data_IF_143964906645
#
_entry.id   IF_143964906645
#
_cell.length_a   1.000
_cell.length_b   1.000
_cell.length_c   1.000
_cell.angle_alpha   90.00
_cell.angle_beta   90.00
_cell.angle_gamma   90.00
#
_symmetry.space_group_name_H-M   'P 1'
#
loop_
_entity.id
_entity.type
_entity.pdbx_description
1 polymer ?
#
# COMPACT_ATOMS: atom_id res chain seq x y z
N UNK A 1 -7.40 -12.33 -13.45
CA UNK A 1 -7.28 -10.87 -14.34
C UNK A 1 -8.56 -10.23 -13.48
N UNK A 2 -7.69 -9.24 -13.12
CA UNK A 2 -8.56 -8.13 -12.36
C UNK A 2 -10.34 -7.89 -12.63
N UNK A 3 -10.88 -7.60 -12.31
CA UNK A 3 -12.54 -7.14 -12.73
C UNK A 3 -12.47 -5.32 -12.97
N UNK A 4 -12.32 -4.53 -12.52
CA UNK A 4 -12.16 -3.58 -12.55
C UNK A 4 -11.27 -2.97 -13.44
N UNK A 5 -11.04 -2.04 -14.44
CA UNK A 5 -10.81 -1.23 -15.55
C UNK A 5 -9.31 -0.48 -15.31
N UNK A 6 -9.66 0.10 -14.17
CA UNK A 6 -8.46 0.92 -13.80
C UNK A 6 -7.25 -0.20 -13.12
N UNK A 7 -8.01 -1.06 -12.44
CA UNK A 7 -7.20 -1.82 -11.59
C UNK A 7 -6.30 -3.35 -13.17
N UNK A 8 -7.11 -3.48 -14.04
CA UNK A 8 -6.56 -4.19 -15.42
C UNK A 8 -5.51 -3.46 -16.06
N UNK A 9 -5.41 -2.09 -15.82
CA UNK A 9 -4.34 -1.09 -16.69
C UNK A 9 -3.19 -1.10 -15.52
N UNK A 10 -3.17 -0.94 -14.05
CA UNK A 10 -2.45 -1.51 -13.66
C UNK A 10 -1.75 -2.64 -13.17
N UNK A 11 -2.36 -3.73 -14.00
CA UNK A 11 -1.59 -4.66 -13.99
C UNK A 11 -0.77 -4.65 -14.88
N UNK A 12 -1.42 -4.25 -16.47
CA UNK A 12 -0.85 -4.11 -17.23
C UNK A 12 0.71 -2.73 -17.33
N UNK A 13 0.76 -2.20 -16.52
CA UNK A 13 1.52 -1.10 -16.11
C UNK A 13 2.90 -1.62 -15.51
N UNK A 14 2.36 -2.82 -14.40
CA UNK A 14 3.23 -4.27 -13.40
C UNK A 14 3.89 -4.57 -14.28
N UNK A 15 3.53 -5.36 -15.09
CA UNK A 15 3.91 -6.48 -15.92
C UNK A 15 4.70 -6.09 -17.22
N UNK A 16 4.88 -4.57 -17.34
CA UNK A 16 5.98 -3.63 -18.20
C UNK A 16 7.24 -3.44 -17.46
N UNK A 17 7.26 -3.30 -16.09
CA UNK A 17 8.07 -2.62 -15.30
C UNK A 17 9.20 -3.51 -15.11
N UNK A 18 10.39 -2.98 -15.36
CA UNK A 18 11.39 -4.04 -14.91
C UNK A 18 11.66 -4.71 -13.60
N UNK A 19 11.10 -5.67 -13.22
CA UNK A 19 11.21 -6.47 -11.93
C UNK A 19 12.43 -7.00 -11.14
N UNK A 20 13.44 -7.32 -12.26
CA UNK A 20 14.53 -7.43 -11.10
C UNK A 20 15.81 -5.98 -10.94
N UNK A 21 15.23 -5.08 -12.46
CA UNK A 21 15.66 -3.58 -11.26
C UNK A 21 15.65 -3.59 -10.46
N UNK A 22 13.97 -3.64 -10.05
CA UNK A 22 13.03 -2.79 -8.91
C UNK A 22 13.87 -3.91 -7.65
N UNK A 23 13.97 -5.01 -8.05
CA UNK A 23 14.52 -5.98 -7.40
C UNK A 23 15.64 -6.18 -6.48
N UNK A 24 16.46 -5.65 -7.01
CA UNK A 24 18.23 -5.25 -7.38
C UNK A 24 18.13 -3.66 -6.22
N UNK A 25 17.20 -3.09 -6.68
CA UNK A 25 16.76 -1.82 -5.66
C UNK A 25 16.09 -1.63 -4.42
N UNK A 26 15.56 -2.83 -4.08
CA UNK A 26 15.14 -3.51 -2.84
C UNK A 26 13.50 -2.38 -2.95
N UNK A 27 12.90 -2.46 -4.26
CA UNK A 27 12.36 -1.06 -4.19
C UNK A 27 10.68 -1.95 -4.85
N UNK A 28 9.74 -2.22 -3.72
CA UNK A 28 8.58 -3.12 -3.92
C UNK A 28 7.62 -2.03 -3.89
N UNK A 29 6.65 -3.22 -4.57
CA UNK A 29 5.25 -2.56 -4.54
C UNK A 29 4.30 -2.66 -3.50
N UNK A 30 4.36 -1.63 -3.01
CA UNK A 30 3.09 -1.35 -1.57
C UNK A 30 1.85 -0.26 -2.02
N UNK A 31 1.72 0.01 -0.81
CA UNK A 31 0.47 1.10 -0.50
C UNK A 31 -1.25 0.34 -0.74
N UNK A 32 -2.12 1.25 -0.80
CA UNK A 32 -3.29 0.30 -0.90
C UNK A 32 -3.42 0.00 -2.20
N UNK A 33 -2.81 0.01 -3.16
CA UNK A 33 -3.36 -0.91 -4.00
C UNK A 33 -2.30 -1.92 -3.94
N UNK A 34 -1.67 -2.41 -3.72
CA UNK A 34 -1.06 -3.93 -3.85
C UNK A 34 -2.07 -4.88 -3.04
N UNK A 35 -2.23 -4.10 -1.98
CA UNK A 35 -2.94 -4.42 -0.79
C UNK A 35 -4.05 -5.01 -1.30
N UNK A 36 -4.96 -3.84 -2.10
CA UNK A 36 -6.60 -4.17 -2.82
C UNK A 36 -6.30 -5.45 -4.06
N UNK A 37 -5.17 -5.54 -4.92
CA UNK A 37 -5.23 -6.40 -5.40
C UNK A 37 -4.56 -7.83 -5.14
N UNK A 38 -4.03 -7.36 -3.98
CA UNK A 38 -3.63 -9.65 -3.35
C UNK A 38 -4.49 -10.04 -2.39
N UNK A 39 -5.50 -9.39 -2.15
CA UNK A 39 -6.70 -9.21 -0.88
C UNK A 39 -8.12 -9.72 -1.84
N UNK A 40 -8.31 -9.95 -3.24
CA UNK A 40 -9.43 -10.22 -4.05
C UNK A 40 -9.82 -8.79 -4.42
N UNK A 41 -9.47 -8.18 -4.50
CA UNK A 41 -9.61 -6.52 -5.60
C UNK A 41 -10.84 -6.23 -4.33
N UNK A 42 -11.28 -6.05 -3.19
CA UNK A 42 -12.15 -5.59 -2.09
C UNK A 42 -12.69 -4.19 -2.36
N UNK A 43 -11.68 -3.36 -2.88
CA UNK A 43 -12.03 -1.94 -2.85
C UNK A 43 -11.09 -1.80 -4.34
N UNK A 44 -11.47 -0.21 -4.55
CA UNK A 44 -10.84 0.05 -5.59
C UNK A 44 -9.27 1.16 -5.14
N UNK A 45 -8.26 0.56 -5.64
CA UNK A 45 -7.02 1.50 -5.60
C UNK A 45 -6.35 2.16 -7.04
N UNK A 46 -6.21 3.63 -7.22
CA UNK A 46 -5.58 3.76 -8.14
C UNK A 46 -4.30 4.03 -8.88
N UNK A 47 -3.64 4.58 -7.68
CA UNK A 47 -2.26 4.61 -7.71
C UNK A 47 -1.28 3.74 -7.36
N UNK A 48 -0.43 3.70 -7.90
CA UNK A 48 0.86 2.77 -7.59
C UNK A 48 1.80 3.96 -6.87
N UNK A 49 1.95 2.51 -6.03
CA UNK A 49 3.29 3.49 -4.86
C UNK A 49 4.27 2.40 -4.81
N UNK A 50 5.07 2.46 -5.06
CA UNK A 50 6.78 1.61 -4.72
C UNK A 50 7.18 2.33 -3.49
N UNK A 51 7.90 1.37 -2.80
CA UNK A 51 8.54 1.38 -1.61
C UNK A 51 9.71 0.94 -1.02
N UNK A 52 10.58 1.64 -0.82
CA UNK A 52 11.91 1.60 -0.48
C UNK A 52 12.29 2.46 0.69
N UNK A 53 12.94 1.41 1.68
CA UNK A 53 13.87 2.00 2.87
C UNK A 53 15.09 1.97 2.60
N UNK A 54 15.96 1.04 1.75
CA UNK A 54 17.65 1.22 1.65
C UNK A 54 18.01 2.65 1.25
N UNK A 55 18.38 3.63 2.18
CA UNK A 55 18.68 5.49 1.58
C UNK A 55 19.29 5.11 0.02
N UNK A 56 21.01 3.91 -0.20
CA UNK A 56 21.82 3.75 -1.26
C UNK A 56 20.49 3.14 -2.40
N UNK A 57 19.62 2.16 -2.53
CA UNK A 57 18.74 2.17 -3.11
C UNK A 57 18.14 3.41 -3.88
N UNK A 58 17.36 4.45 -3.06
CA UNK A 58 16.36 5.23 -3.62
C UNK A 58 17.33 6.18 -4.05
N UNK A 59 18.80 6.53 -3.65
CA UNK A 59 19.49 7.84 -4.04
C UNK A 59 19.78 6.55 -6.00
N UNK A 60 20.48 5.67 -6.08
CA UNK A 60 20.53 4.76 -7.41
C UNK A 60 19.53 5.17 -8.03
N UNK A 61 18.09 5.23 -7.57
CA UNK A 61 16.66 5.13 -8.41
C UNK A 61 16.60 6.31 -9.19
N UNK A 62 16.98 7.73 -8.13
CA UNK A 62 16.53 8.92 -8.25
C UNK A 62 17.28 8.98 -9.38
N UNK A 63 18.96 8.74 -9.46
CA UNK A 63 20.20 9.09 -10.11
C UNK A 63 19.54 8.21 -11.66
N UNK A 64 18.89 7.12 -11.36
CA UNK A 64 18.63 6.16 -12.69
C UNK A 64 17.31 7.20 -13.54
N UNK A 65 16.51 7.75 -12.68
CA UNK A 65 15.10 8.17 -13.06
C UNK A 65 15.66 9.43 -14.06
N UNK A 66 16.38 10.19 -13.50
CA UNK A 66 17.36 11.52 -13.62
C UNK A 66 18.00 11.52 -14.83
N UNK A 67 19.45 10.14 -15.12
CA UNK A 67 19.86 10.04 -16.17
C UNK A 67 18.88 9.30 -17.26
N UNK A 68 18.17 9.17 -17.53
CA UNK A 68 17.09 9.20 -18.03
C UNK A 68 15.92 9.75 -18.42
N UNK A 69 15.78 10.63 -17.88
CA UNK A 69 14.93 12.14 -17.70
C UNK A 69 13.42 11.62 -17.78
N UNK A 70 13.11 10.33 -17.34
CA UNK A 70 11.85 9.76 -16.83
C UNK A 70 11.59 8.29 -16.31
N UNK A 71 10.35 8.48 -15.45
CA UNK A 71 10.51 7.12 -14.93
C UNK A 71 10.02 6.15 -15.56
N UNK A 72 10.13 6.21 -17.19
CA UNK A 72 10.34 5.02 -18.34
C UNK A 72 11.54 4.46 -17.86
N UNK A 73 12.65 4.68 -17.38
CA UNK A 73 13.52 4.21 -17.05
C UNK A 73 13.45 2.84 -16.27
N UNK A 74 12.48 2.80 -15.26
CA UNK A 74 12.31 1.41 -14.57
C UNK A 74 11.65 0.54 -15.15
N UNK A 75 11.24 0.55 -16.30
CA UNK A 75 10.35 -0.20 -17.47
C UNK A 75 11.46 -1.07 -17.96
N UNK A 76 10.78 -2.01 -18.62
CA UNK A 76 11.60 -3.09 -19.66
C UNK A 76 11.62 -2.45 -20.63
N UNK A 77 13.02 -2.54 -21.92
CA UNK A 77 13.44 -2.30 -23.03
C UNK A 77 12.20 -1.95 -24.07
N UNK A 78 12.13 -1.31 -24.43
CA UNK A 78 10.98 -0.68 -26.05
C UNK A 78 9.48 -0.73 -25.72
N UNK A 79 9.17 -0.10 -23.70
CA UNK A 79 7.85 -0.47 -23.70
C UNK A 79 7.66 0.94 -24.11
N UNK A 80 6.70 0.61 -25.19
CA UNK A 80 5.85 2.20 -25.85
C UNK A 80 4.03 2.57 -25.52
N UNK A 81 3.95 1.59 -24.73
CA UNK A 81 2.31 1.51 -24.34
C UNK A 81 2.28 2.42 -23.25
N UNK A 82 3.47 2.70 -22.67
CA UNK A 82 3.22 3.88 -21.42
C UNK A 82 3.59 5.46 -21.64
N UNK A 83 3.76 6.01 -21.40
CA UNK A 83 3.58 7.54 -21.31
C UNK A 83 3.85 8.60 -19.81
N UNK A 84 4.36 8.87 -19.59
CA UNK A 84 4.99 10.03 -18.79
C UNK A 84 3.97 11.27 -19.16
N UNK A 85 3.36 11.21 -18.06
CA UNK A 85 2.07 12.61 -18.49
C UNK A 85 2.82 13.68 -17.50
N UNK A 86 3.31 13.47 -16.59
CA UNK A 86 3.68 15.26 -15.66
C UNK A 86 5.36 14.64 -15.89
N UNK A 87 6.27 15.76 -15.21
CA UNK A 87 7.28 16.41 -15.28
C UNK A 87 7.55 15.41 -13.78
N UNK A 88 8.68 14.96 -13.78
CA UNK A 88 9.47 13.92 -12.44
C UNK A 88 9.20 14.67 -11.34
N UNK A 89 9.05 15.17 -10.12
CA UNK A 89 9.55 15.42 -8.78
C UNK A 89 10.30 14.61 -8.21
N UNK A 90 11.41 14.91 -8.03
CA UNK A 90 12.23 13.50 -6.66
C UNK A 90 12.89 14.67 -5.91
N UNK A 91 12.65 14.30 -4.61
CA UNK A 91 13.02 15.20 -3.19
C UNK A 91 13.58 14.15 -2.23
N UNK A 92 13.82 14.27 -1.37
CA UNK A 92 14.40 13.65 -0.38
C UNK A 92 13.82 12.79 0.09
N UNK A 93 12.10 12.61 0.21
CA UNK A 93 11.08 11.77 0.17
C UNK A 93 10.68 11.17 -0.37
N UNK A 94 10.61 11.34 -2.12
CA UNK A 94 10.01 10.37 -3.32
C UNK A 94 10.44 11.20 -4.73
N UNK A 95 10.21 10.20 -5.54
CA UNK A 95 9.55 10.03 -6.58
C UNK A 95 8.49 10.05 -6.82
N UNK A 96 7.76 11.09 -7.56
CA UNK A 96 6.49 11.40 -7.74
C UNK A 96 6.27 11.91 -9.51
N UNK A 97 5.35 11.08 -9.67
CA UNK A 97 4.73 12.02 -11.58
C UNK A 97 3.61 11.23 -11.65
N UNK A 98 2.96 11.30 -13.42
CA UNK A 98 1.75 10.82 -13.41
C UNK A 98 2.32 10.14 -14.55
N UNK A 99 1.71 8.41 -14.88
CA UNK A 99 1.98 7.95 -16.08
C UNK A 99 0.33 7.69 -16.83
N UNK A 100 0.75 7.31 -18.02
CA UNK A 100 -0.44 7.13 -18.92
C UNK A 100 -0.57 5.55 -19.75
N UNK A 101 -1.18 4.95 -19.51
CA UNK A 101 -1.93 3.47 -20.85
C UNK A 101 -3.26 3.61 -21.30
N UNK A 102 -3.12 4.14 -22.16
CA UNK A 102 -4.57 4.71 -23.41
C UNK A 102 -5.14 5.39 -22.16
N UNK A 103 -6.39 5.17 -22.05
CA UNK A 103 -7.61 6.53 -21.38
C UNK A 103 -7.14 6.79 -20.01
N UNK A 104 -6.18 5.34 -19.10
CA UNK A 104 -5.58 5.68 -17.64
C UNK A 104 -4.54 6.67 -17.09
N UNK A 105 -5.01 7.69 -16.46
CA UNK A 105 -4.15 8.05 -15.91
C UNK A 105 -3.70 8.11 -14.21
N UNK A 106 -2.55 6.93 -14.13
CA UNK A 106 -2.36 6.52 -13.02
C UNK A 106 -1.51 7.33 -12.24
N UNK A 107 -1.85 7.61 -10.94
CA UNK A 107 -0.30 8.39 -10.33
C UNK A 107 0.54 7.33 -9.79
N UNK A 108 1.89 8.29 -9.90
CA UNK A 108 2.85 7.23 -9.62
C UNK A 108 3.96 7.61 -8.84
N UNK A 109 4.36 7.07 -7.34
CA UNK A 109 5.15 7.08 -6.80
C UNK A 109 6.38 5.92 -6.07
N UNK A 110 7.55 6.39 -6.14
CA UNK A 110 8.38 5.93 -4.96
C UNK A 110 8.36 7.07 -3.93
N UNK A 111 8.43 6.07 -2.54
CA UNK A 111 8.33 6.56 -1.51
C UNK A 111 9.70 6.06 -0.88
N UNK A 112 10.60 6.87 -0.02
CA UNK A 112 11.82 6.44 0.75
C UNK A 112 10.86 6.46 2.24
N UNK A 113 10.94 5.27 2.77
CA UNK A 113 10.10 5.05 3.74
C UNK A 113 11.50 5.12 5.35
N UNK A 114 11.28 5.81 5.78
CA UNK A 114 12.30 6.20 6.88
C UNK A 114 12.14 6.01 8.48
N UNK A 115 11.12 5.83 8.43
CA UNK A 115 10.04 5.02 10.33
C UNK A 115 10.67 3.55 10.17
N UNK A 116 10.66 2.51 8.96
CA UNK A 116 11.42 1.25 9.14
C UNK A 116 11.66 0.88 8.49
N UNK A 117 12.66 0.09 8.53
CA UNK A 117 13.32 -1.36 7.39
C UNK A 117 12.58 -2.41 6.93
N UNK A 118 12.33 -2.28 5.32
CA UNK A 118 12.24 -3.87 4.66
C UNK A 118 12.80 -4.72 5.20
N UNK A 119 11.85 -6.04 5.06
CA UNK A 119 12.41 -7.27 5.17
C UNK A 119 12.02 -7.72 3.36
N UNK A 120 13.20 -8.10 3.50
CA UNK A 120 13.26 -9.13 1.64
C UNK A 120 11.96 -9.80 1.83
N UNK A 121 11.04 -9.56 0.63
CA UNK A 121 9.87 -10.12 -0.19
C UNK A 121 10.13 -11.68 -0.11
N UNK A 122 9.39 -12.67 0.23
CA UNK A 122 9.21 -13.98 -0.21
C UNK A 122 8.94 -14.38 -1.80
N UNK A 123 9.52 -15.11 -2.63
CA UNK A 123 8.55 -15.03 -3.71
C UNK A 123 7.41 -15.16 -4.01
N UNK A 124 6.58 -15.78 -2.75
CA UNK A 124 5.29 -15.49 -3.18
C UNK A 124 5.03 -14.24 -2.84
N UNK A 125 5.70 -12.90 -2.50
CA UNK A 125 5.49 -12.11 -2.02
C UNK A 125 4.93 -10.71 -3.33
N UNK A 126 4.25 -11.72 -4.67
CA UNK A 126 4.57 -10.30 -5.81
C UNK A 126 3.13 -10.29 -6.56
N UNK A 127 2.92 -9.44 -7.31
CA UNK A 127 1.79 -9.27 -7.68
C UNK A 127 2.49 -8.50 -9.40
N UNK A 128 1.69 -9.38 -10.68
CA UNK A 128 2.17 -9.21 -11.63
C UNK A 128 3.68 -9.42 -12.16
N UNK A 129 4.46 -10.14 -11.69
CA UNK A 129 6.06 -10.09 -11.85
C UNK A 129 6.61 -9.52 -11.41
N UNK A 130 6.04 -8.04 -10.28
CA UNK A 130 6.55 -7.15 -9.36
C UNK A 130 6.19 -7.54 -7.76
N UNK A 131 7.73 -7.43 -7.32
CA UNK A 131 7.98 -7.62 -6.08
C UNK A 131 6.64 -7.12 -4.99
N UNK A 132 6.41 -7.14 -4.38
CA UNK A 132 5.23 -6.53 -3.36
C UNK A 132 6.11 -6.25 -1.47
N UNK A 133 5.69 -5.49 -0.89
CA UNK A 133 6.34 -5.42 0.53
C UNK A 133 5.50 -6.66 1.16
N UNK A 134 6.42 -7.43 1.93
CA UNK A 134 5.94 -8.72 2.56
C UNK A 134 5.07 -8.25 3.41
N UNK A 135 4.00 -9.37 3.60
CA UNK A 135 2.48 -9.18 4.33
C UNK A 135 2.88 -8.22 6.36
N UNK A 136 4.27 -8.37 6.85
CA UNK A 136 4.50 -7.59 7.93
C UNK A 136 4.89 -6.64 7.27
N UNK A 137 5.59 -5.97 6.37
CA UNK A 137 6.19 -4.71 6.07
C UNK A 137 4.25 -4.04 5.25
N UNK A 138 3.50 -4.65 4.73
CA UNK A 138 2.25 -3.83 4.30
C UNK A 138 1.73 -3.61 5.33
N UNK A 139 1.33 -4.42 6.46
CA UNK A 139 1.10 -4.14 7.91
C UNK A 139 1.31 -3.06 8.39
N UNK A 140 2.95 -2.84 8.80
CA UNK A 140 3.62 -2.33 9.54
C UNK A 140 3.15 -0.15 8.74
N UNK A 141 3.47 -0.69 7.85
CA UNK A 141 3.44 0.48 7.19
C UNK A 141 1.62 1.37 6.97
N UNK A 142 0.81 0.27 7.12
CA UNK A 142 -0.55 0.86 7.11
C UNK A 142 -0.90 1.09 9.00
N UNK A 143 0.18 0.11 9.14
CA UNK A 143 -0.41 0.85 11.19
C UNK A 143 0.41 2.30 11.14
N UNK A 144 1.06 2.42 10.73
CA UNK A 144 1.70 4.10 10.73
C UNK A 144 1.16 4.82 10.11
N UNK A 145 1.01 4.78 8.95
CA UNK A 145 -0.59 5.22 8.03
C UNK A 145 -1.49 5.48 8.74
N UNK A 146 -2.08 4.64 9.32
CA UNK A 146 -3.39 4.79 10.54
C UNK A 146 -3.43 5.41 11.35
N UNK A 147 -1.94 5.67 12.20
CA UNK A 147 -1.46 6.49 13.57
C UNK A 147 -1.25 7.62 13.24
N UNK A 148 -1.32 8.36 11.95
CA UNK A 148 -0.39 9.21 11.00
C UNK A 148 -2.05 10.52 10.79
N UNK A 149 -3.47 9.51 10.72
CA UNK A 149 -4.44 10.00 9.94
C UNK A 149 -5.70 9.32 10.61
N UNK A 150 -6.09 8.45 11.03
CA UNK A 150 -7.03 7.56 11.47
C UNK A 150 -8.24 8.82 11.66
N UNK A 151 -8.19 9.80 12.50
CA UNK A 151 -8.90 10.66 12.83
C UNK A 151 -9.56 12.08 11.28
N UNK A 152 -8.79 11.81 10.70
CA UNK A 152 -8.95 12.63 9.89
C UNK A 152 -9.73 11.70 8.79
N UNK A 153 -11.39 12.56 8.51
CA UNK A 153 -12.77 11.87 7.66
C UNK A 153 -12.33 11.81 6.39
N UNK A 154 -11.60 12.51 5.52
CA UNK A 154 -10.67 12.40 4.49
C UNK A 154 -10.51 11.66 3.79
N UNK A 155 -9.61 10.74 4.67
CA UNK A 155 -8.91 9.56 4.16
C UNK A 155 -9.95 8.16 4.53
N UNK A 156 -11.16 8.25 4.67
CA UNK A 156 -12.31 7.19 5.11
C UNK A 156 -11.92 6.50 5.69
N UNK A 157 -10.87 6.33 6.49
CA UNK A 157 -10.66 4.86 7.60
C UNK A 157 -9.95 3.97 6.67
N UNK A 158 -9.35 4.08 5.60
CA UNK A 158 -8.89 3.29 4.72
C UNK A 158 -7.85 2.79 4.85
N UNK A 159 -6.85 3.33 5.87
CA UNK A 159 -5.69 2.42 6.62
C UNK A 159 -6.29 1.39 7.41
N UNK A 160 -7.31 1.27 8.34
CA UNK A 160 -7.58 1.02 9.25
C UNK A 160 -8.83 -0.85 7.98
N UNK A 161 -9.28 -0.11 7.02
CA UNK A 161 -9.92 -1.19 6.18
C UNK A 161 -8.79 -1.79 5.75
N UNK A 162 -8.06 -1.45 5.53
CA UNK A 162 -6.97 -2.43 4.74
C UNK A 162 -6.52 -3.59 5.66
N UNK A 163 -5.66 -2.64 6.70
CA UNK A 163 -5.26 -3.67 8.15
C UNK A 163 -6.82 -5.43 7.99
N UNK A 164 -7.83 -4.63 8.43
CA UNK A 164 -9.06 -5.76 8.63
C UNK A 164 -9.19 -6.30 7.49
N UNK A 165 -8.68 -5.84 6.16
CA UNK A 165 -9.22 -7.13 4.95
C UNK A 165 -8.20 -7.92 4.45
N UNK A 166 -6.79 -7.48 5.12
CA UNK A 166 -5.56 -8.32 5.09
C UNK A 166 -5.70 -9.79 5.69
N UNK A 167 -6.67 -9.81 7.10
CA UNK A 167 -7.27 -10.80 8.12
C UNK A 167 -5.57 -11.78 8.57
N UNK A 168 -5.42 -10.80 8.82
CA UNK A 168 -3.48 -11.14 9.50
C UNK A 168 -3.99 -12.18 10.52
N UNK A 169 -3.03 -13.06 10.34
CA UNK A 169 -2.93 -13.70 11.69
C UNK A 169 -2.28 -13.27 12.71
N UNK A 170 -2.34 -14.05 14.20
CA UNK A 170 -2.01 -13.81 15.21
C UNK A 170 -0.16 -13.24 15.09
N UNK A 171 0.61 -14.28 14.76
CA UNK A 171 1.80 -14.47 14.51
C UNK A 171 2.57 -12.52 13.63
N UNK A 172 2.01 -12.85 12.78
CA UNK A 172 1.95 -11.43 11.65
C UNK A 172 1.80 -10.72 11.87
N UNK A 173 0.54 -10.36 12.45
CA UNK A 173 0.03 -9.11 13.26
C UNK A 173 1.44 -8.52 14.45
N UNK A 174 1.52 -9.32 15.09
CA UNK A 174 2.07 -9.65 16.54
C UNK A 174 4.10 -8.33 16.07
N UNK A 175 4.45 -9.35 14.97
CA UNK A 175 5.47 -8.92 14.29
C UNK A 175 5.47 -7.88 13.24
N UNK A 176 4.23 -7.32 12.96
CA UNK A 176 4.44 -5.83 12.06
C UNK A 176 3.84 -4.71 13.32
N UNK A 177 2.72 -5.08 14.05
CA UNK A 177 2.93 -4.13 15.41
C UNK A 177 4.11 -3.74 15.91
N UNK A 178 5.19 -4.55 16.06
CA UNK A 178 6.59 -4.59 17.04
C UNK A 178 7.14 -3.86 16.42
N UNK A 179 7.20 -3.93 14.73
CA UNK A 179 8.02 -3.26 13.92
C UNK A 179 7.86 -1.67 13.61
N UNK A 180 6.29 -1.48 13.94
CA UNK A 180 5.63 -0.46 13.44
C UNK A 180 5.88 0.47 14.94
N UNK A 181 5.86 -0.25 15.94
CA UNK A 181 6.15 0.55 17.66
C UNK A 181 7.84 0.95 17.62
N UNK A 182 8.68 0.53 16.71
CA UNK A 182 9.64 0.73 16.50
C UNK A 182 9.71 2.51 16.08
N UNK A 183 8.80 2.93 15.30
CA UNK A 183 8.75 4.23 14.83
C UNK A 183 7.99 5.24 15.61
N UNK A 184 6.53 4.86 16.50
CA UNK A 184 5.85 5.85 16.66
C UNK A 184 5.06 5.03 19.04
N UNK A 185 6.23 4.02 19.05
CA UNK A 185 5.85 3.60 19.92
C UNK A 185 4.58 3.26 20.84
N UNK A 186 3.77 2.89 21.67
CA UNK A 186 2.87 2.24 22.08
C UNK A 186 1.35 3.49 21.96
N UNK A 187 1.53 4.44 20.61
CA UNK A 187 0.69 5.21 20.24
C UNK A 187 -0.40 4.35 19.02
N UNK A 188 0.85 3.41 18.15
CA UNK A 188 0.39 2.28 16.78
C UNK A 188 -1.16 1.88 17.68
N UNK A 189 -1.43 1.04 18.83
CA UNK A 189 -1.69 0.36 19.46
C UNK A 189 -3.39 1.25 19.70
N UNK A 190 -2.96 2.13 20.29
CA UNK A 190 -4.36 3.27 21.04
C UNK A 190 -5.07 3.95 20.13
N UNK A 191 -3.86 4.16 18.83
CA UNK A 191 -4.79 4.76 17.81
C UNK A 191 -5.43 3.87 16.64
N UNK A 192 -5.00 2.32 16.78
CA UNK A 192 -6.20 1.79 16.09
C UNK A 192 -6.77 1.20 17.01
N UNK A 193 -6.89 0.98 18.47
CA UNK A 193 -7.87 0.91 18.94
C UNK A 193 -9.29 1.99 18.85
N UNK A 194 -8.75 3.39 18.85
CA UNK A 194 -9.59 4.35 18.36
C UNK A 194 -9.99 4.81 17.14
N UNK A 195 -9.12 4.04 15.88
CA UNK A 195 -9.87 4.10 14.79
C UNK A 195 -10.91 2.83 14.58
N UNK A 196 -11.06 1.78 14.79
CA UNK A 196 -11.83 0.35 15.31
C UNK A 196 -13.09 1.25 15.89
N UNK A 197 -12.95 1.72 17.32
CA UNK A 197 -13.87 2.11 17.96
C UNK A 197 -15.10 3.29 17.27
N UNK A 198 -14.02 4.37 16.53
CA UNK A 198 -14.75 5.16 15.73
C UNK A 198 -15.85 4.75 14.42
N UNK A 199 -15.00 4.00 13.67
CA UNK A 199 -15.88 3.05 12.63
C UNK A 199 -16.81 2.34 13.21
N UNK A 200 -16.69 1.29 14.23
CA UNK A 200 -17.84 0.67 14.42
C UNK A 200 -19.08 1.74 15.26
N UNK A 201 -18.49 2.33 16.19
CA UNK A 201 -20.06 3.34 16.83
C UNK A 201 -20.65 3.80 15.97
N UNK A 202 -20.15 3.89 14.52
CA UNK A 202 -21.01 4.99 13.42
C UNK A 202 -21.44 4.23 11.78
N UNK A 203 -21.67 3.28 12.38
CA UNK A 203 -22.97 2.15 10.79
C UNK A 203 -22.54 3.19 9.65
N UNK A 204 -23.60 4.72 9.41
CA UNK A 204 -23.24 5.05 8.34
C UNK A 204 -22.20 5.70 7.83
N UNK A 205 -21.22 5.45 8.99
CA UNK A 205 -19.98 6.59 8.18
C UNK A 205 -18.83 5.11 8.01
N UNK A 206 -19.42 3.86 8.44
CA UNK A 206 -18.53 2.82 7.52
C UNK A 206 -19.21 2.84 6.36
N UNK A 207 -20.27 2.71 6.09
CA UNK A 207 -21.00 2.71 4.97
C UNK A 207 -20.62 3.94 3.79
N UNK A 208 -20.49 4.77 4.09
CA UNK A 208 -19.69 6.17 3.73
C UNK A 208 -18.34 5.54 2.97
N UNK A 209 -17.41 5.07 4.13
CA UNK A 209 -15.94 5.14 3.74
C UNK A 209 -16.02 3.79 2.40
N UNK A 210 -17.00 2.43 2.74
CA UNK A 210 -17.34 1.55 1.68
C UNK A 210 -17.39 2.18 0.11
N UNK A 211 -18.56 3.19 0.42
CA UNK A 211 -18.89 4.11 -1.15
C UNK A 211 -18.28 4.28 -1.61
N UNK A 212 -17.36 5.23 -0.63
CA UNK A 212 -16.20 5.81 -1.44
C UNK A 212 -14.81 5.31 -1.47
N UNK A 213 -14.41 4.09 -1.08
CA UNK A 213 -13.57 3.10 -1.67
C UNK A 213 -14.17 1.73 -3.06
N UNK A 214 -15.55 2.30 -3.14
CA UNK A 214 -16.43 1.33 -4.30
C UNK A 214 -16.04 -0.16 -3.99
N UNK A 215 -16.10 -0.55 -2.70
CA UNK A 215 -16.55 -1.51 -2.38
C UNK A 215 -17.57 -2.24 -2.33
N UNK A 216 -18.77 -2.47 -3.29
CA UNK A 216 -19.41 -3.06 -3.87
C UNK A 216 -19.95 -4.34 -3.71
N UNK A 217 -18.84 -5.50 -3.60
CA UNK A 217 -18.73 -6.75 -3.43
C UNK A 217 -18.35 -7.24 -2.20
N UNK A 218 -18.29 -5.97 -1.44
CA UNK A 218 -18.17 -6.44 -0.03
C UNK A 218 -19.63 -5.79 0.92
N UNK A 219 -19.60 -6.88 1.52
CA UNK A 219 -21.40 -6.97 2.33
C UNK A 219 -20.91 -5.72 3.79
N UNK A 220 -21.63 -5.49 4.05
CA UNK A 220 -21.39 -4.17 5.76
C UNK A 220 -20.67 -5.20 6.43
N UNK A 221 -21.47 -6.38 6.72
CA UNK A 221 -21.37 -7.14 7.89
C UNK A 221 -20.05 -7.79 7.79
N UNK A 222 -19.65 -8.77 6.86
CA UNK A 222 -18.45 -8.97 6.41
C UNK A 222 -17.08 -8.28 6.72
N UNK A 223 -17.50 -7.04 6.37
CA UNK A 223 -16.34 -6.04 7.33
C UNK A 223 -16.13 -5.67 8.32
N UNK A 224 -17.55 -5.35 8.98
CA UNK A 224 -17.73 -5.50 10.34
C UNK A 224 -16.90 -6.42 11.37
N UNK A 225 -17.00 -8.17 10.46
CA UNK A 225 -16.56 -9.25 10.82
C UNK A 225 -15.21 -9.15 10.82
N UNK A 226 -14.62 -8.30 9.39
CA UNK A 226 -12.82 -8.68 9.90
C UNK A 226 -12.58 -7.24 10.65
N UNK A 227 -13.15 -6.61 10.97
CA UNK A 227 -12.46 -5.44 11.94
C UNK A 227 -12.79 -5.78 13.34
N UNK A 228 -13.57 -6.68 13.94
CA UNK A 228 -13.80 -7.33 15.11
C UNK A 228 -12.86 -8.41 14.90
N UNK A 229 -11.88 -9.18 14.20
CA UNK A 229 -11.05 -10.40 14.29
C UNK A 229 -9.97 -9.15 14.63
N UNK A 230 -9.75 -8.16 13.88
CA UNK A 230 -8.55 -7.61 13.92
C UNK A 230 -8.55 -6.76 15.25
N UNK A 231 -10.00 -6.09 15.85
CA UNK A 231 -9.46 -5.74 17.25
C UNK A 231 -9.18 -6.77 18.04
N UNK A 232 -9.73 -7.97 17.79
CA UNK A 232 -9.59 -9.26 18.70
C UNK A 232 -8.33 -9.87 18.93
N UNK A 233 -7.07 -9.90 17.85
CA UNK A 233 -5.83 -10.48 17.53
C UNK A 233 -4.96 -8.94 18.31
N UNK A 234 -5.64 -7.73 18.56
CA UNK A 234 -4.63 -6.88 18.99
C UNK A 234 -5.51 -6.87 20.29
N UNK A 235 -6.46 -7.17 21.11
CA UNK A 235 -6.74 -7.64 22.41
C UNK A 235 -6.12 -8.42 23.14
N UNK A 236 -5.67 -9.63 22.30
CA UNK A 236 -4.99 -10.79 22.69
C UNK A 236 -3.31 -10.84 22.82
N UNK A 237 -2.67 -9.29 21.68
CA UNK A 237 -1.54 -8.99 22.19
C UNK A 237 -1.25 -8.44 23.62
N UNK A 238 -2.49 -7.49 23.84
CA UNK A 238 -2.83 -6.26 24.90
C UNK A 238 -2.56 -7.29 26.39
N UNK A 239 -3.20 -8.62 26.11
CA UNK A 239 -3.69 -9.33 27.08
C UNK A 239 -4.98 -9.38 27.93
N UNK A 240 -5.75 -9.23 26.71
CA UNK A 240 -7.17 -8.72 27.34
C UNK A 240 -8.40 -9.72 26.62
#
# INVERSE_FOLDING_TARGET
MFKRTHHQAIEQVLRLMNADLLKVHQCYFGGGTAIALRHGEYRESVDIDLMVSDLASYRALRTLVRESGSVLGLFNENTTLISQLREVRADQYGIRTAIGLGQHNIKFEIVLEGRIEFEMPKPTDEVCGVATLSVVDLLASKLLANSDRWADEGVFNRDLIDLAMMKPGFDVFAKALVKAETAYGQSIQQDLDKAIGKLLDKPDWLEKCMRAMGMSDTAPASLVTAILSLRGVLRKLNGI
#
